data_IF_977429465546
#
_entry.id   IF_977429465546
#
_cell.length_a   1.000
_cell.length_b   1.000
_cell.length_c   1.000
_cell.angle_alpha   90.00
_cell.angle_beta   90.00
_cell.angle_gamma   90.00
#
_symmetry.space_group_name_H-M   'P 1'
#
loop_
_entity.id
_entity.type
_entity.pdbx_description
1 polymer ?
#
# COMPACT_ATOMS: atom_id res chain seq x y z
N UNK A 1 17.40 -8.69 -2.18
CA UNK A 1 15.97 -8.16 -2.61
C UNK A 1 15.20 -8.11 -1.52
N UNK A 2 14.98 -8.97 -0.81
CA UNK A 2 14.52 -8.70 0.76
C UNK A 2 14.90 -7.56 1.01
N UNK A 3 16.25 -7.44 1.52
CA UNK A 3 16.25 -6.28 1.84
C UNK A 3 15.93 -4.39 1.20
N UNK A 4 15.85 -4.42 -0.18
CA UNK A 4 15.20 -3.58 -1.02
C UNK A 4 13.71 -3.45 -1.15
N UNK A 5 13.45 -4.55 -0.94
CA UNK A 5 11.64 -4.53 -0.95
C UNK A 5 10.96 -4.00 1.12
N UNK A 6 11.75 -4.18 1.66
CA UNK A 6 11.77 -3.82 3.09
C UNK A 6 12.27 -2.22 3.30
N UNK A 7 13.02 -1.76 2.51
CA UNK A 7 13.09 -0.28 2.29
C UNK A 7 12.55 0.58 1.59
N UNK A 8 11.81 -0.17 -0.10
CA UNK A 8 11.03 0.33 -1.03
C UNK A 8 9.91 -0.95 -1.55
N UNK A 9 8.91 -0.54 -0.56
CA UNK A 9 7.71 -1.63 -0.80
C UNK A 9 7.69 -1.56 -2.13
N UNK A 10 7.33 -0.68 -2.74
CA UNK A 10 6.91 -0.42 -3.82
C UNK A 10 8.18 -1.15 -5.38
N UNK A 11 8.93 -1.47 -4.50
CA UNK A 11 10.03 -1.78 -5.71
C UNK A 11 9.92 -3.09 -6.87
N UNK A 12 8.96 -4.10 -6.30
CA UNK A 12 8.53 -5.17 -6.85
C UNK A 12 7.77 -4.56 -8.08
N UNK A 13 6.72 -3.49 -8.13
CA UNK A 13 5.55 -3.07 -8.87
C UNK A 13 6.67 -2.36 -9.73
N UNK A 14 7.34 -1.26 -9.37
CA UNK A 14 8.20 -0.47 -10.31
C UNK A 14 9.21 -1.49 -11.27
N UNK A 15 9.73 -2.10 -10.61
CA UNK A 15 10.83 -3.17 -11.52
C UNK A 15 9.68 -4.18 -12.84
N UNK A 16 8.62 -4.32 -11.94
CA UNK A 16 7.62 -5.10 -12.96
C UNK A 16 7.31 -4.39 -14.27
N UNK A 17 6.76 -2.88 -13.80
CA UNK A 17 6.31 -1.89 -14.68
C UNK A 17 7.18 -1.21 -15.36
N UNK A 18 8.71 -1.29 -15.10
CA UNK A 18 9.41 -0.53 -15.98
C UNK A 18 10.70 -1.65 -16.91
N UNK A 19 10.76 -2.94 -16.61
CA UNK A 19 11.55 -3.92 -16.61
C UNK A 19 10.92 -5.37 -16.98
N UNK A 20 9.57 -5.72 -16.67
CA UNK A 20 8.97 -6.89 -16.76
C UNK A 20 9.94 -7.85 -15.76
N UNK A 21 10.64 -6.99 -14.61
CA UNK A 21 11.26 -8.05 -13.65
C UNK A 21 10.52 -8.33 -12.45
N UNK A 22 10.24 -9.49 -11.81
CA UNK A 22 10.05 -10.02 -10.69
C UNK A 22 8.02 -10.42 -11.11
N UNK A 23 7.90 -10.58 -12.21
CA UNK A 23 6.63 -10.38 -12.28
C UNK A 23 5.75 -11.92 -12.85
N UNK A 24 6.68 -12.56 -13.48
CA UNK A 24 6.24 -14.12 -13.74
C UNK A 24 7.79 -15.04 -13.36
N UNK A 25 7.43 -16.03 -13.34
CA UNK A 25 8.09 -17.29 -13.26
C UNK A 25 9.75 -17.11 -13.98
N UNK A 26 9.54 -16.78 -15.39
CA UNK A 26 10.46 -16.25 -16.10
C UNK A 26 11.70 -15.02 -16.06
N UNK A 27 11.13 -14.21 -14.61
CA UNK A 27 11.84 -13.03 -14.88
C UNK A 27 11.90 -12.67 -12.84
N UNK A 28 11.49 -13.78 -12.35
CA UNK A 28 11.53 -14.05 -10.84
C UNK A 28 12.95 -13.62 -10.19
N UNK A 29 12.84 -13.35 -9.39
CA UNK A 29 14.62 -13.00 -8.39
C UNK A 29 14.20 -14.01 -6.90
N UNK A 30 15.29 -13.82 -5.98
CA UNK A 30 15.14 -14.47 -5.32
C UNK A 30 15.60 -13.67 -4.50
N UNK A 31 15.19 -13.91 -2.78
CA UNK A 31 15.16 -12.68 -1.88
C UNK A 31 16.54 -12.52 -1.47
N UNK A 32 17.41 -13.54 -1.87
CA UNK A 32 19.19 -13.33 -1.42
C UNK A 32 19.80 -12.69 -2.49
N UNK A 33 19.04 -12.27 -3.80
CA UNK A 33 19.79 -11.56 -4.64
C UNK A 33 19.80 -10.13 -4.41
N UNK A 34 21.27 -9.65 -5.22
CA UNK A 34 21.25 -8.24 -5.33
C UNK A 34 20.30 -7.38 -5.82
N UNK A 35 20.15 -6.12 -6.39
CA UNK A 35 19.81 -5.08 -7.40
C UNK A 35 20.42 -5.82 -8.65
N UNK A 36 21.69 -5.53 -7.93
CA UNK A 36 22.76 -5.31 -9.22
C UNK A 36 22.99 -6.63 -9.89
N UNK A 37 22.78 -8.15 -8.98
CA UNK A 37 22.52 -8.84 -9.88
C UNK A 37 21.23 -9.62 -10.65
N UNK A 38 20.33 -9.03 -10.03
CA UNK A 38 18.95 -8.69 -10.71
C UNK A 38 19.12 -7.95 -11.95
N UNK A 39 19.68 -6.93 -12.12
CA UNK A 39 20.07 -5.75 -13.19
C UNK A 39 21.11 -6.72 -14.18
N UNK A 40 22.28 -7.05 -13.48
CA UNK A 40 23.15 -7.59 -14.74
C UNK A 40 22.55 -8.91 -15.90
N UNK A 41 22.42 -9.73 -15.10
CA UNK A 41 20.89 -11.11 -15.61
C UNK A 41 19.90 -10.40 -16.58
N UNK A 42 19.50 -8.94 -16.54
CA UNK A 42 18.30 -8.90 -16.95
C UNK A 42 18.73 -7.50 -18.27
N UNK A 43 20.00 -7.44 -18.43
CA UNK A 43 20.83 -6.37 -18.67
C UNK A 43 20.30 -4.81 -18.71
N UNK A 44 19.94 -4.41 -17.49
CA UNK A 44 19.37 -3.00 -16.81
C UNK A 44 20.60 -2.68 -16.71
N UNK A 45 21.37 -1.23 -16.92
CA UNK A 45 22.12 -0.35 -16.14
C UNK A 45 21.78 -0.48 -14.15
N UNK A 46 22.19 -0.71 -13.62
CA UNK A 46 21.78 -0.88 -12.17
C UNK A 46 21.78 0.52 -12.14
N UNK A 47 22.27 1.62 -12.42
CA UNK A 47 22.01 3.39 -12.07
C UNK A 47 20.71 3.94 -12.20
N UNK A 48 20.09 3.30 -13.63
CA UNK A 48 19.12 3.61 -14.47
C UNK A 48 17.90 3.04 -13.21
N UNK A 49 18.02 1.89 -13.13
CA UNK A 49 17.15 0.86 -11.97
C UNK A 49 17.06 1.29 -10.59
N UNK A 50 18.07 2.19 -9.86
CA UNK A 50 18.03 3.25 -8.61
C UNK A 50 17.38 4.69 -8.94
N UNK A 51 17.22 4.83 -10.53
CA UNK A 51 16.68 6.13 -10.07
C UNK A 51 15.27 5.62 -10.44
N UNK A 52 15.16 4.97 -11.36
CA UNK A 52 13.17 5.14 -11.77
C UNK A 52 12.63 4.27 -9.94
N UNK A 53 13.60 3.40 -9.25
CA UNK A 53 13.54 2.84 -7.94
C UNK A 53 13.37 4.57 -7.30
N UNK A 54 13.71 5.29 -6.76
CA UNK A 54 13.69 6.37 -5.89
C UNK A 54 12.68 7.20 -6.15
N UNK A 55 12.64 7.46 -7.64
CA UNK A 55 11.95 8.50 -8.40
C UNK A 55 10.00 7.73 -7.90
N UNK A 56 9.79 6.68 -8.02
CA UNK A 56 8.61 5.80 -7.76
C UNK A 56 8.56 5.39 -6.43
N UNK A 57 9.43 5.98 -5.39
CA UNK A 57 8.81 5.68 -4.05
C UNK A 57 9.15 7.20 -3.33
N UNK A 58 9.58 7.98 -3.90
CA UNK A 58 9.27 9.75 -3.37
C UNK A 58 7.82 9.52 -3.93
N UNK A 59 7.04 9.20 -5.23
CA UNK A 59 5.70 9.18 -5.64
C UNK A 59 4.94 7.91 -4.98
N UNK A 60 4.78 6.98 -4.16
CA UNK A 60 4.24 6.58 -3.05
C UNK A 60 4.17 6.78 -1.86
N UNK A 61 5.44 7.86 -1.35
CA UNK A 61 5.42 8.43 -0.03
C UNK A 61 4.94 9.69 -0.59
N UNK A 62 4.29 10.47 -0.98
CA UNK A 62 2.86 11.38 -1.85
C UNK A 62 1.39 10.44 -1.33
N UNK A 63 1.62 9.86 -1.69
CA UNK A 63 0.39 8.42 -1.29
C UNK A 63 -0.11 8.46 0.34
N UNK A 64 0.98 8.36 1.30
CA UNK A 64 0.95 7.88 2.36
C UNK A 64 0.30 8.99 3.29
N UNK A 65 -0.72 9.18 4.41
CA UNK A 65 -1.27 9.29 4.88
C UNK A 65 -1.08 9.10 6.37
N UNK A 66 -0.19 9.79 7.08
CA UNK A 66 -0.03 9.41 8.74
C UNK A 66 -0.83 8.83 9.54
N UNK A 67 -0.67 8.20 10.64
CA UNK A 67 -1.89 8.23 11.22
C UNK A 67 -2.83 9.05 12.53
N UNK A 68 -1.47 10.10 12.51
CA UNK A 68 -1.84 11.20 13.44
C UNK A 68 -2.74 12.08 12.27
N UNK A 69 -2.45 12.36 11.00
CA UNK A 69 -3.01 13.32 10.69
C UNK A 69 -4.37 12.32 10.03
N UNK A 70 -4.47 11.44 10.36
CA UNK A 70 -5.98 11.05 9.70
C UNK A 70 -7.03 10.72 10.98
N UNK A 71 -6.04 10.43 12.12
CA UNK A 71 -6.61 10.87 13.57
C UNK A 71 -7.63 12.81 13.28
N UNK A 72 -6.45 13.45 12.94
CA UNK A 72 -6.83 15.15 12.66
C UNK A 72 -8.29 15.47 11.82
N UNK A 73 -8.17 14.21 10.68
CA UNK A 73 -9.18 14.36 10.03
C UNK A 73 -10.56 14.20 10.51
N UNK A 74 -10.55 12.79 11.13
CA UNK A 74 -11.34 12.29 11.63
C UNK A 74 -12.28 13.39 13.25
N UNK A 75 -11.45 14.09 13.65
CA UNK A 75 -11.77 15.02 14.95
C UNK A 75 -12.11 16.08 14.04
N UNK A 76 -12.16 16.54 12.65
CA UNK A 76 -12.78 17.48 11.87
C UNK A 76 -14.15 17.71 11.60
N UNK A 77 -14.75 16.20 11.51
CA UNK A 77 -15.58 15.98 10.73
C UNK A 77 -15.59 16.23 8.83
N UNK A 78 -14.53 16.14 8.78
CA UNK A 78 -13.76 16.49 7.21
C UNK A 78 -14.55 14.93 6.73
N UNK A 79 -15.45 15.30 5.29
CA UNK A 79 -15.95 13.94 4.72
C UNK A 79 -14.94 13.35 3.97
N UNK A 80 -14.83 12.12 4.40
CA UNK A 80 -13.86 11.14 3.77
C UNK A 80 -14.28 9.52 3.89
N UNK A 81 -13.54 8.57 2.57
CA UNK A 81 -14.15 7.21 3.02
C UNK A 81 -12.67 6.63 3.80
N UNK A 82 -13.23 5.95 4.71
CA UNK A 82 -11.83 4.87 5.46
C UNK A 82 -11.94 3.61 5.01
N UNK A 83 -11.49 2.53 4.28
CA UNK A 83 -11.78 1.57 3.57
C UNK A 83 -10.65 0.32 4.39
N UNK A 84 -11.24 -0.53 4.68
CA UNK A 84 -9.85 -1.55 5.36
C UNK A 84 -10.39 -2.94 4.32
N UNK A 85 -8.83 -3.32 3.69
CA UNK A 85 -8.47 -4.01 2.50
C UNK A 85 -7.83 -5.40 3.11
N UNK A 86 -8.03 -5.73 4.65
CA UNK A 86 -8.10 -6.76 5.18
C UNK A 86 -8.78 -7.82 4.60
N UNK A 87 -8.67 -8.88 5.40
CA UNK A 87 -9.86 -10.17 5.44
C UNK A 87 -10.82 -9.65 5.99
N UNK A 88 -11.73 -10.00 5.99
CA UNK A 88 -12.88 -10.53 6.38
C UNK A 88 -13.45 -10.23 7.75
N UNK A 89 -12.32 -11.77 8.20
CA UNK A 89 -12.27 -11.81 9.93
C UNK A 89 -11.79 -10.93 10.27
N UNK A 90 -10.31 -10.59 9.51
CA UNK A 90 -9.70 -9.24 10.59
C UNK A 90 -10.23 -8.10 10.53
N UNK A 91 -11.52 -7.51 9.45
CA UNK A 91 -12.54 -6.45 9.85
C UNK A 91 -13.24 -6.91 10.83
N UNK A 92 -13.98 -8.04 10.89
CA UNK A 92 -15.17 -8.24 11.90
C UNK A 92 -14.32 -8.67 13.49
N UNK A 93 -13.17 -8.64 13.59
CA UNK A 93 -12.02 -9.01 14.35
C UNK A 93 -12.22 -7.33 15.75
N UNK A 94 -11.33 -6.62 14.64
CA UNK A 94 -11.06 -5.34 15.13
C UNK A 94 -10.97 -4.65 14.09
N UNK A 95 -10.99 -3.06 13.83
CA UNK A 95 -11.59 -2.14 12.73
C UNK A 95 -11.25 -1.07 13.41
N UNK A 96 -10.77 -0.01 12.42
CA UNK A 96 -10.63 1.61 12.62
C UNK A 96 -12.43 2.02 12.72
N UNK A 97 -12.07 3.21 13.38
CA UNK A 97 -13.36 3.47 13.47
C UNK A 97 -13.89 4.34 12.46
N UNK A 98 -15.62 4.43 11.94
CA UNK A 98 -15.73 4.80 10.62
C UNK A 98 -15.52 3.94 9.67
N UNK A 99 -14.32 3.19 9.20
CA UNK A 99 -14.26 2.44 8.69
C UNK A 99 -15.48 1.29 7.76
N UNK A 100 -15.23 1.15 6.70
CA UNK A 100 -15.94 -0.12 5.71
C UNK A 100 -15.02 -0.99 5.53
N UNK A 101 -15.75 -2.32 5.34
CA UNK A 101 -14.59 -3.17 4.33
C UNK A 101 -14.94 -2.72 3.04
N UNK A 102 -14.10 -3.40 2.69
CA UNK A 102 -14.02 -3.33 1.08
C UNK A 102 -14.58 -4.53 0.43
N UNK A 103 -15.97 -4.61 0.17
CA UNK A 103 -16.42 -6.03 -0.61
C UNK A 103 -15.80 -5.60 -2.12
N UNK A 104 -16.19 -6.48 -2.40
CA UNK A 104 -16.35 -6.52 -4.35
C UNK A 104 -17.51 -5.42 -4.55
N UNK A 105 -18.69 -5.56 -4.43
CA UNK A 105 -19.54 -4.96 -4.51
C UNK A 105 -18.87 -3.57 -4.06
N UNK A 106 -19.03 -2.70 -3.27
CA UNK A 106 -18.63 -1.80 -2.79
C UNK A 106 -17.44 -1.22 -3.80
N UNK A 107 -16.24 -2.28 -4.11
CA UNK A 107 -15.53 -1.81 -4.96
C UNK A 107 -15.60 -1.47 -6.17
N UNK A 108 -16.76 -1.86 -6.89
CA UNK A 108 -17.66 -1.97 -8.23
C UNK A 108 -18.30 -0.83 -8.09
N UNK A 109 -18.59 -0.37 -6.70
CA UNK A 109 -19.50 0.61 -6.94
C UNK A 109 -18.56 2.08 -6.85
N UNK A 110 -17.78 2.08 -6.06
CA UNK A 110 -16.43 3.01 -6.23
C UNK A 110 -16.10 2.81 -7.41
N UNK A 111 -15.72 2.30 -8.66
CA UNK A 111 -15.74 2.98 -9.93
C UNK A 111 -16.63 2.45 -10.95
N UNK A 112 -17.59 2.36 -10.79
CA UNK A 112 -18.87 2.77 -11.25
C UNK A 112 -19.22 4.53 -11.14
N UNK A 113 -19.18 4.64 -10.39
CA UNK A 113 -19.45 6.25 -9.05
C UNK A 113 -18.08 6.52 -8.79
N UNK A 114 -16.99 7.19 -9.45
CA UNK A 114 -15.84 7.60 -8.43
C UNK A 114 -16.67 8.97 -7.59
N UNK A 115 -16.43 8.76 -5.86
CA UNK A 115 -16.74 9.78 -4.83
C UNK A 115 -15.43 10.78 -5.33
N UNK A 116 -15.66 12.29 -5.37
CA UNK A 116 -14.95 13.08 -5.18
C UNK A 116 -13.81 13.18 -3.54
N UNK A 117 -14.80 12.23 -2.66
CA UNK A 117 -13.97 12.72 -1.32
C UNK A 117 -12.60 11.42 -1.00
N UNK A 118 -11.95 12.31 -0.29
CA UNK A 118 -10.75 11.15 -0.25
C UNK A 118 -10.99 10.29 0.02
N UNK A 119 -10.23 8.90 -0.35
CA UNK A 119 -10.34 7.48 0.11
C UNK A 119 -9.26 7.21 0.47
N UNK A 120 -9.33 6.58 1.98
CA UNK A 120 -8.36 6.53 2.56
C UNK A 120 -8.51 5.03 2.79
N UNK A 121 -7.29 4.33 2.30
CA UNK A 121 -7.03 2.88 2.30
C UNK A 121 -6.24 2.50 3.79
N UNK A 122 -6.39 1.12 3.87
CA UNK A 122 -5.54 0.85 5.25
C UNK A 122 -5.70 -0.93 5.07
N UNK A 123 -4.35 -1.75 5.28
CA UNK A 123 -4.43 -2.95 5.94
C UNK A 123 -3.85 -3.10 7.12
N UNK A 124 -3.36 -4.39 7.11
CA UNK A 124 -2.90 -4.69 9.05
C UNK A 124 -1.34 -3.35 8.84
N UNK A 125 -0.15 -3.19 8.00
CA UNK A 125 0.65 -2.86 8.49
C UNK A 125 1.57 -1.59 7.26
N UNK A 126 0.80 -1.72 6.62
CA UNK A 126 0.64 -0.43 5.41
C UNK A 126 1.69 -1.24 4.03
N UNK A 127 1.44 -2.55 3.88
CA UNK A 127 2.66 -3.53 2.88
C UNK A 127 1.83 -3.47 1.63
N UNK A 128 0.42 -3.91 1.90
CA UNK A 128 -0.09 -4.06 0.70
C UNK A 128 -1.39 -2.79 -0.16
N UNK A 129 -1.66 -1.96 1.06
CA UNK A 129 -2.12 -0.92 0.79
C UNK A 129 -1.44 0.31 -0.25
N UNK A 130 -0.52 0.40 -0.73
CA UNK A 130 0.32 1.17 -1.97
C UNK A 130 0.17 0.17 -3.02
N UNK A 131 0.29 -0.93 -3.43
CA UNK A 131 -0.31 -1.38 -4.17
C UNK A 131 -1.39 -1.12 -4.75
N UNK A 132 -3.14 -1.37 -3.42
CA UNK A 132 -4.11 -1.15 -3.73
C UNK A 132 -4.02 0.46 -4.33
N UNK A 133 -3.68 1.25 -3.35
CA UNK A 133 -4.29 2.78 -4.39
C UNK A 133 -3.40 3.04 -5.79
N UNK A 134 -2.78 2.10 -5.79
CA UNK A 134 -1.82 2.53 -7.28
C UNK A 134 -2.98 1.87 -8.31
N UNK A 135 -3.64 0.88 -8.11
CA UNK A 135 -4.47 -0.10 -8.16
C UNK A 135 -5.87 1.01 -8.62
N UNK A 136 -6.05 0.99 -7.46
CA UNK A 136 -7.13 2.67 -7.25
C UNK A 136 -7.06 3.33 -8.23
N UNK A 137 -5.68 3.95 -8.33
CA UNK A 137 -5.81 5.42 -9.29
C UNK A 137 -5.56 5.03 -10.93
N UNK A 138 -5.06 3.78 -11.12
CA UNK A 138 -5.10 3.42 -12.46
C UNK A 138 -6.53 2.73 -12.94
N UNK A 139 -7.63 2.84 -12.17
CA UNK A 139 -8.74 2.95 -12.49
C UNK A 139 -9.45 4.19 -12.06
N UNK A 140 -9.01 5.31 -12.08
CA UNK A 140 -9.76 6.96 -11.82
C UNK A 140 -10.10 7.28 -10.79
N UNK A 141 -9.61 6.55 -9.74
CA UNK A 141 -9.98 7.04 -7.88
C UNK A 141 -8.24 7.17 -7.13
N UNK A 142 -8.18 8.69 -7.90
CA UNK A 142 -7.20 9.28 -7.84
C UNK A 142 -6.76 10.69 -6.44
N UNK A 143 -7.83 10.23 -5.87
CA UNK A 143 -7.88 10.97 -4.53
C UNK A 143 -7.65 9.79 -3.80
N UNK A 144 -7.69 8.67 -3.82
CA UNK A 144 -7.20 7.55 -2.66
C UNK A 144 -5.80 7.53 -1.99
N UNK A 145 -5.43 7.23 -1.00
CA UNK A 145 -4.38 7.42 -0.06
C UNK A 145 -4.42 6.53 0.63
N UNK A 146 -3.14 6.01 1.22
CA UNK A 146 -2.48 4.82 1.70
C UNK A 146 -2.16 5.23 3.43
N UNK A 147 -2.75 4.23 4.22
CA UNK A 147 -2.93 5.00 5.77
C UNK A 147 -0.93 3.74 6.07
N UNK A 148 -0.11 4.90 6.04
CA UNK A 148 0.94 4.36 6.85
C UNK A 148 1.18 3.58 8.15
N UNK A 149 1.79 2.16 7.88
CA UNK A 149 2.05 1.93 9.12
C UNK A 149 0.43 0.83 9.14
N UNK A 150 -0.73 0.81 8.50
CA UNK A 150 -1.86 -0.08 8.37
C UNK A 150 -2.73 0.67 10.29
N UNK A 151 -3.20 -0.80 10.34
CA UNK A 151 -3.96 -0.46 11.49
C UNK A 151 -3.28 -0.45 13.07
N UNK A 152 -1.99 -1.50 12.58
CA UNK A 152 -0.87 -1.86 13.36
C UNK A 152 0.23 -0.50 13.90
N UNK A 153 0.02 0.71 13.02
CA UNK A 153 0.31 1.89 13.26
C UNK A 153 -0.38 2.85 13.94
N UNK A 154 -1.86 2.83 13.31
CA UNK A 154 -3.01 3.61 14.06
C UNK A 154 -2.91 3.03 15.61
N UNK A 155 -2.52 1.80 16.05
CA UNK A 155 -2.87 1.16 17.52
C UNK A 155 -1.58 1.89 18.26
N UNK A 156 -0.44 1.85 17.30
CA UNK A 156 1.03 1.99 18.49
C UNK A 156 0.41 3.89 18.56
N UNK A 157 0.36 4.86 17.46
CA UNK A 157 0.90 5.98 17.78
C UNK A 157 -0.60 7.09 18.03
N UNK A 158 -1.96 6.72 17.68
CA UNK A 158 -3.11 6.67 17.68
C UNK A 158 -4.25 6.80 18.78
N UNK A 159 -4.13 5.35 19.20
CA UNK A 159 -5.27 4.86 19.80
C UNK A 159 -4.70 3.30 20.02
N UNK A 160 -4.23 3.32 21.30
CA UNK A 160 -3.41 1.79 22.15
C UNK A 160 -4.56 0.96 22.42
N UNK A 161 -5.94 1.65 22.61
CA UNK A 161 -7.22 0.12 22.26
C UNK A 161 -7.82 -0.43 21.71
N UNK A 162 -7.07 -0.16 20.43
CA UNK A 162 -7.31 -1.18 18.84
C UNK A 162 -6.36 -1.94 19.02
N UNK A 163 -7.04 -3.25 19.21
CA UNK A 163 -6.22 -4.50 19.48
C UNK A 163 -5.50 -4.73 18.42
N UNK A 164 -3.65 -4.99 18.99
CA UNK A 164 -2.85 -5.83 17.64
C UNK A 164 -2.79 -7.22 17.84
N UNK A 165 -2.42 -7.74 16.73
CA UNK A 165 -2.48 -9.12 16.36
C UNK A 165 -0.95 -9.39 15.58
N UNK A 166 -1.03 -10.00 14.88
CA UNK A 166 0.28 -11.19 14.40
C UNK A 166 -0.58 -12.33 13.19
N UNK A 167 -0.37 -12.14 11.93
CA UNK A 167 -0.96 -13.43 11.38
C UNK A 167 -0.32 -14.67 11.74
N UNK A 168 -0.28 -15.75 11.29
CA UNK A 168 0.22 -16.79 11.19
C UNK A 168 1.35 -17.06 10.44
N UNK A 169 1.29 -16.12 9.61
CA UNK A 169 2.24 -16.04 7.76
C UNK A 169 2.79 -14.81 8.05
N UNK A 170 3.16 -14.18 9.04
CA UNK A 170 3.78 -13.22 9.02
C UNK A 170 5.53 -12.91 9.44
#
# INVERSE_FOLDING_TARGET
MEDLLALLPGARRTLFAAYHVGGCQSCSYRDDETLAEVCARNKIPVEEAITVLLESHERDQALLIMPLKLAERLNKDEPFLLLDIRSREEHESVRLPGSKFLTQELQNSLFAQPPEETIVLYDHRGRDVLDRCAWFHGHGLKNSLALAGGIDGWAREVDPSVQRYRLELD
#
